data_IF_842991859559
#
_entry.id   IF_842991859559
#
_cell.length_a   1.000
_cell.length_b   1.000
_cell.length_c   1.000
_cell.angle_alpha   90.00
_cell.angle_beta   90.00
_cell.angle_gamma   90.00
#
_symmetry.space_group_name_H-M   'P 1'
#
loop_
_entity.id
_entity.type
_entity.pdbx_description
1 polymer ?
#
# COMPACT_ATOMS: atom_id res chain seq x y z
N UNK A 1 14.33 20.78 -5.44
CA UNK A 1 14.66 20.22 -4.57
C UNK A 1 16.04 20.35 -4.38
N UNK A 2 16.47 20.30 -2.74
CA UNK A 2 18.12 20.87 -2.07
C UNK A 2 18.40 19.39 -1.75
N UNK A 3 18.42 18.02 -2.97
CA UNK A 3 18.85 17.61 -2.81
C UNK A 3 18.98 16.30 -4.00
N UNK A 4 19.92 15.59 -4.33
CA UNK A 4 19.85 14.47 -5.44
C UNK A 4 20.43 13.33 -4.54
N UNK A 5 20.56 12.18 -5.88
CA UNK A 5 20.07 10.77 -5.65
C UNK A 5 20.55 9.96 -6.69
N UNK A 6 21.63 8.87 -6.25
CA UNK A 6 22.32 8.22 -6.38
C UNK A 6 21.95 6.98 -6.24
N UNK A 7 21.87 6.01 -6.98
CA UNK A 7 21.24 4.63 -6.66
C UNK A 7 22.26 4.00 -7.25
N UNK A 8 22.36 2.45 -6.92
CA UNK A 8 23.31 1.30 -6.23
C UNK A 8 22.78 0.13 -7.32
N UNK A 9 22.98 0.68 -8.77
CA UNK A 9 22.66 -0.11 -9.69
C UNK A 9 23.91 -1.69 -9.33
N UNK A 10 23.89 -2.43 -8.71
CA UNK A 10 24.80 -3.41 -8.63
C UNK A 10 23.72 -4.64 -8.99
N UNK A 11 23.69 -5.33 -10.27
CA UNK A 11 22.87 -6.13 -10.20
C UNK A 11 23.09 -7.59 -9.47
N UNK A 12 21.44 -8.14 -9.01
CA UNK A 12 21.38 -9.25 -8.54
C UNK A 12 21.02 -9.32 -6.78
N UNK A 13 21.23 -7.95 -6.41
CA UNK A 13 20.77 -7.60 -4.96
C UNK A 13 18.97 -7.91 -5.05
N UNK A 14 18.69 -8.22 -3.56
CA UNK A 14 17.61 -8.33 -3.00
C UNK A 14 16.55 -7.71 -3.25
N UNK A 15 15.20 -7.56 -3.35
CA UNK A 15 14.40 -6.44 -2.74
C UNK A 15 15.09 -5.18 -1.69
N UNK A 16 15.21 -6.36 -0.46
CA UNK A 16 15.67 -5.74 0.61
C UNK A 16 16.78 -4.80 1.14
N UNK A 17 17.75 -5.37 -0.24
CA UNK A 17 19.01 -4.87 -0.12
C UNK A 17 19.47 -3.62 -1.32
N UNK A 18 18.47 -2.92 -1.92
CA UNK A 18 18.49 -1.77 -2.70
C UNK A 18 19.05 -0.95 -1.78
N UNK A 19 20.25 0.06 -2.20
CA UNK A 19 20.96 1.02 -1.50
C UNK A 19 20.92 1.88 -2.33
N UNK A 20 20.99 3.74 -1.99
CA UNK A 20 21.47 4.47 -2.76
C UNK A 20 22.20 5.60 -1.79
N UNK A 21 22.22 6.71 -2.40
CA UNK A 21 23.27 7.51 -1.32
C UNK A 21 23.14 8.85 -1.84
N UNK A 22 21.77 9.73 -0.70
CA UNK A 22 21.29 11.22 -0.89
C UNK A 22 22.19 11.90 -0.59
N UNK A 23 22.65 13.15 -1.51
CA UNK A 23 23.71 14.28 -1.04
C UNK A 23 22.82 15.39 -1.63
N UNK A 24 22.92 16.09 -0.63
CA UNK A 24 22.70 17.56 -0.19
C UNK A 24 23.25 18.43 -0.57
N UNK A 25 22.65 19.91 -0.91
CA UNK A 25 23.10 20.86 -1.22
C UNK A 25 24.19 21.39 -0.36
N UNK A 26 24.26 21.13 0.66
CA UNK A 26 25.67 21.93 2.14
C UNK A 26 26.95 20.07 1.58
N UNK A 27 26.43 19.31 0.78
CA UNK A 27 27.45 18.44 0.18
C UNK A 27 27.57 17.13 1.54
N UNK A 28 26.36 17.27 2.52
CA UNK A 28 26.30 16.10 3.34
C UNK A 28 25.59 15.05 2.59
N UNK A 29 26.20 13.67 2.77
CA UNK A 29 25.97 12.53 2.05
C UNK A 29 25.41 11.33 2.59
N UNK A 30 24.47 10.77 2.29
CA UNK A 30 23.00 9.91 3.80
C UNK A 30 23.37 8.67 2.63
N UNK A 31 24.04 7.38 3.42
CA UNK A 31 23.45 6.18 2.26
C UNK A 31 22.36 5.65 3.30
N UNK A 32 21.62 5.42 2.60
CA UNK A 32 20.86 4.27 3.02
C UNK A 32 19.83 3.23 2.59
N UNK A 33 19.43 2.36 2.88
CA UNK A 33 18.58 1.47 2.18
C UNK A 33 17.19 1.76 1.69
N UNK A 34 16.68 1.29 0.33
CA UNK A 34 15.43 1.50 0.03
C UNK A 34 14.16 1.38 0.65
N UNK A 35 13.93 0.66 1.43
CA UNK A 35 13.09 0.42 2.81
C UNK A 35 13.67 0.58 4.25
N UNK A 36 14.44 1.85 4.69
CA UNK A 36 14.60 2.90 5.75
C UNK A 36 13.49 3.67 5.56
N UNK A 37 12.22 3.92 5.56
CA UNK A 37 11.21 4.34 4.90
C UNK A 37 10.96 5.80 6.07
N UNK A 38 11.35 5.25 7.48
CA UNK A 38 11.12 6.42 8.01
C UNK A 38 12.93 7.59 7.99
N UNK A 39 13.31 6.91 7.35
CA UNK A 39 14.94 7.91 7.04
C UNK A 39 14.35 9.09 5.47
N UNK A 40 13.82 8.16 4.76
CA UNK A 40 12.95 8.71 3.25
C UNK A 40 11.67 9.12 3.68
N UNK A 41 11.16 9.62 4.57
CA UNK A 41 9.85 10.38 5.02
C UNK A 41 10.57 11.38 5.69
N UNK A 42 11.55 11.04 6.71
CA UNK A 42 12.38 12.34 6.94
C UNK A 42 12.99 13.37 6.27
N UNK A 43 12.83 13.03 4.55
CA UNK A 43 13.71 13.71 3.54
C UNK A 43 12.41 14.44 2.91
N UNK A 44 11.88 15.37 2.68
CA UNK A 44 10.90 16.48 1.81
C UNK A 44 11.08 16.05 0.22
N UNK A 45 9.95 15.13 -0.59
CA UNK A 45 10.31 14.52 -1.60
C UNK A 45 11.30 13.76 -2.11
N UNK A 46 11.70 12.86 -0.80
CA UNK A 46 12.89 11.64 -1.46
C UNK A 46 11.79 10.61 -2.03
N UNK A 47 10.59 10.38 -1.41
CA UNK A 47 9.80 8.95 -1.73
C UNK A 47 8.99 9.20 -3.10
N UNK A 48 8.41 10.14 -3.25
CA UNK A 48 8.23 10.51 -4.93
C UNK A 48 9.49 10.39 -5.71
N UNK A 49 11.08 11.23 -5.44
CA UNK A 49 11.61 11.20 -6.51
C UNK A 49 12.46 9.79 -6.73
N UNK A 50 12.50 8.90 -5.23
CA UNK A 50 12.81 7.58 -5.62
C UNK A 50 12.10 6.57 -6.14
N UNK A 51 10.97 6.18 -5.27
CA UNK A 51 9.78 5.49 -5.36
C UNK A 51 8.87 5.48 -6.24
N UNK A 52 8.62 6.85 -7.04
CA UNK A 52 7.62 6.78 -7.76
C UNK A 52 8.03 7.50 -9.14
N UNK A 53 8.81 8.21 -9.14
CA UNK A 53 9.72 8.85 -9.99
C UNK A 53 10.97 8.15 -11.21
N UNK A 54 11.57 8.05 -10.30
CA UNK A 54 12.97 7.05 -10.54
C UNK A 54 12.77 5.33 -11.03
N UNK A 55 12.38 5.04 -9.65
CA UNK A 55 12.06 3.19 -9.66
C UNK A 55 10.50 3.16 -10.24
N UNK A 56 9.79 3.93 -10.87
CA UNK A 56 8.49 4.24 -11.46
C UNK A 56 7.63 2.92 -11.17
N UNK A 57 7.26 3.33 -9.50
CA UNK A 57 6.44 2.85 -8.46
C UNK A 57 4.51 3.15 -9.50
N UNK A 58 4.12 1.62 -9.64
CA UNK A 58 2.87 1.81 -10.51
C UNK A 58 1.65 1.13 -9.70
N UNK A 59 2.04 1.11 -8.48
CA UNK A 59 1.02 0.47 -7.10
C UNK A 59 -0.05 1.05 -6.71
N UNK A 60 0.08 2.46 -6.21
CA UNK A 60 -0.77 3.14 -5.97
C UNK A 60 -1.70 3.36 -6.85
N UNK A 61 -1.07 3.83 -8.39
CA UNK A 61 -2.19 4.41 -9.47
C UNK A 61 -3.32 2.83 -10.18
N UNK A 62 -2.06 1.54 -10.12
CA UNK A 62 -2.78 0.31 -10.34
C UNK A 62 -4.18 -0.45 -9.65
N UNK A 63 -3.67 0.30 -8.27
CA UNK A 63 -4.87 -0.48 -7.30
C UNK A 63 -5.74 0.51 -7.30
N UNK A 64 -5.45 1.83 -7.45
CA UNK A 64 -7.19 2.64 -7.19
C UNK A 64 -8.12 2.70 -8.54
N UNK A 65 -7.19 2.76 -9.64
CA UNK A 65 -7.60 2.02 -10.63
C UNK A 65 -8.37 1.08 -10.93
N UNK A 66 -8.06 -0.28 -10.55
CA UNK A 66 -9.08 -1.52 -10.74
C UNK A 66 -9.82 -1.67 -9.36
N UNK A 67 -10.06 -0.65 -8.51
CA UNK A 67 -10.80 -0.34 -7.07
C UNK A 67 -12.03 0.31 -7.89
N UNK A 68 -12.20 1.95 -8.54
CA UNK A 68 -12.97 2.17 -9.10
C UNK A 68 -13.17 2.02 -10.21
N UNK A 69 -12.81 1.10 -11.07
CA UNK A 69 -13.29 0.33 -12.24
C UNK A 69 -14.04 -0.90 -11.87
N UNK A 70 -13.73 -1.83 -10.76
CA UNK A 70 -14.68 -2.57 -10.47
C UNK A 70 -15.95 -2.26 -9.77
N UNK A 71 -15.62 -0.67 -8.93
CA UNK A 71 -17.03 -0.14 -7.96
C UNK A 71 -17.73 0.29 -9.33
N UNK A 72 -17.46 0.79 -10.21
CA UNK A 72 -18.73 1.05 -11.60
C UNK A 72 -18.69 0.30 -12.14
N UNK A 73 -18.27 -1.29 -12.08
CA UNK A 73 -18.84 -2.69 -13.28
C UNK A 73 -19.80 -2.99 -12.29
N UNK A 74 -19.85 -2.67 -10.99
CA UNK A 74 -20.88 -2.91 -9.97
C UNK A 74 -22.13 -2.17 -9.91
N UNK A 75 -22.27 -1.13 -10.35
CA UNK A 75 -22.97 0.48 -10.50
C UNK A 75 -22.59 1.10 -9.39
N UNK A 76 -21.71 0.98 -8.73
CA UNK A 76 -21.07 2.08 -7.04
C UNK A 76 -20.44 2.81 -7.75
N UNK A 77 -20.65 3.83 -7.76
CA UNK A 77 -19.78 5.28 -7.77
C UNK A 77 -18.78 5.55 -6.76
N UNK A 78 -17.40 5.75 -6.63
CA UNK A 78 -16.07 5.63 -5.65
C UNK A 78 -16.56 6.85 -4.82
N UNK A 79 -17.67 7.91 -4.68
CA UNK A 79 -17.60 9.11 -4.02
C UNK A 79 -18.26 8.75 -2.74
N UNK A 80 -18.66 8.09 -2.17
CA UNK A 80 -18.78 7.43 -1.15
C UNK A 80 -17.99 6.42 -0.24
N UNK A 81 -17.30 6.23 -0.74
CA UNK A 81 -16.29 4.93 -0.28
C UNK A 81 -15.56 5.84 0.79
N UNK A 82 -15.08 4.97 1.98
CA UNK A 82 -14.66 5.15 2.77
C UNK A 82 -13.81 4.47 3.39
N UNK A 83 -12.61 4.69 3.58
CA UNK A 83 -11.13 3.96 3.60
C UNK A 83 -9.93 3.75 4.67
N UNK A 84 -9.97 2.35 4.94
CA UNK A 84 -8.80 2.33 5.81
C UNK A 84 -7.61 1.87 4.82
N UNK A 85 -6.46 2.78 4.63
CA UNK A 85 -5.51 2.48 4.07
C UNK A 85 -4.32 2.11 5.19
N UNK A 86 -3.96 0.58 4.65
CA UNK A 86 -2.82 0.26 5.44
C UNK A 86 -1.36 0.02 4.22
N UNK A 87 -0.57 0.24 6.12
CA UNK A 87 0.62 0.72 5.13
C UNK A 87 0.58 2.27 4.51
N UNK A 88 -0.12 2.90 5.19
CA UNK A 88 -0.37 4.57 4.03
C UNK A 88 0.44 5.37 3.75
N UNK A 89 1.78 5.21 4.54
CA UNK A 89 3.12 5.91 4.08
C UNK A 89 3.00 6.96 4.89
N UNK A 90 3.54 8.23 3.56
CA UNK A 90 3.02 9.33 3.11
C UNK A 90 1.71 9.92 2.09
N UNK A 91 1.21 8.48 2.09
CA UNK A 91 -0.26 9.07 1.21
C UNK A 91 -0.64 9.08 -0.36
N UNK A 92 0.46 8.00 -0.69
CA UNK A 92 0.17 8.33 -2.02
C UNK A 92 -0.62 7.12 -2.23
N UNK A 93 -0.98 6.53 -2.33
CA UNK A 93 -2.92 5.20 -2.31
C UNK A 93 -3.79 6.35 -1.77
N UNK A 94 -4.36 7.30 -1.00
CA UNK A 94 -5.14 8.06 -0.85
C UNK A 94 -5.50 9.33 -1.49
N UNK A 95 -4.27 9.56 -1.65
CA UNK A 95 -4.50 10.43 -2.80
C UNK A 95 -4.37 9.95 -4.60
N UNK A 96 -4.07 8.86 -4.49
CA UNK A 96 -4.52 8.26 -6.31
C UNK A 96 -5.92 8.24 -6.13
N UNK A 97 -7.09 7.50 -5.18
CA UNK A 97 -8.27 7.35 -5.05
C UNK A 97 -8.80 8.65 -4.66
N UNK A 98 -8.07 9.52 -4.32
CA UNK A 98 -8.96 10.83 -4.08
C UNK A 98 -8.59 11.33 -5.70
N UNK A 99 -7.98 11.39 -6.71
CA UNK A 99 -7.89 11.89 -8.01
C UNK A 99 -9.05 10.81 -9.03
N UNK A 100 -9.19 9.74 -8.32
CA UNK A 100 -10.15 9.08 -9.13
C UNK A 100 -11.93 9.30 -8.54
N UNK A 101 -11.89 9.92 -7.96
CA UNK A 101 -12.97 10.90 -7.49
C UNK A 101 -14.09 10.09 -5.84
N UNK A 102 -12.86 9.40 -5.16
CA UNK A 102 -13.36 9.39 -3.83
C UNK A 102 -13.45 10.57 -2.67
N UNK A 103 -14.21 10.98 -2.73
CA UNK A 103 -14.52 12.14 -1.63
C UNK A 103 -14.88 11.78 0.12
N UNK A 104 -15.20 9.96 0.19
CA UNK A 104 -15.59 9.88 1.85
C UNK A 104 -14.49 10.14 2.66
N UNK A 105 -13.94 9.50 3.83
CA UNK A 105 -13.03 9.82 4.88
C UNK A 105 -12.09 8.74 4.14
N UNK A 106 -10.52 9.00 4.42
CA UNK A 106 -9.55 7.88 4.42
C UNK A 106 -9.00 8.09 6.15
N UNK A 107 -8.71 6.94 6.70
CA UNK A 107 -7.76 6.62 8.04
C UNK A 107 -6.69 6.17 7.27
N UNK A 108 -5.39 6.77 8.13
CA UNK A 108 -4.12 5.96 7.77
C UNK A 108 -4.18 4.92 8.34
N UNK A 109 -3.23 3.91 8.61
CA UNK A 109 -2.53 3.47 9.61
C UNK A 109 -0.72 2.92 8.85
N UNK A 110 -0.21 2.94 9.96
CA UNK A 110 1.08 2.79 9.23
C UNK A 110 2.31 2.50 10.72
N UNK A 111 3.34 1.39 10.80
CA UNK A 111 3.81 0.78 11.93
C UNK A 111 5.31 2.12 11.76
N UNK A 112 5.38 2.86 11.03
CA UNK A 112 6.37 3.93 11.04
C UNK A 112 6.54 4.97 10.99
N UNK A 113 7.08 5.53 12.50
CA UNK A 113 6.33 6.85 13.32
C UNK A 113 6.56 7.98 12.81
N UNK A 114 7.59 8.27 11.48
CA UNK A 114 7.31 9.54 10.61
C UNK A 114 6.09 9.28 9.47
N UNK A 115 5.49 8.54 9.12
CA UNK A 115 4.51 8.53 7.90
C UNK A 115 3.59 9.34 8.26
N UNK A 116 2.72 9.62 9.49
CA UNK A 116 1.89 10.34 10.25
C UNK A 116 2.66 11.97 9.84
N UNK A 117 3.39 12.09 9.99
CA UNK A 117 4.18 13.62 9.73
C UNK A 117 4.54 13.72 7.90
N UNK A 118 4.96 13.00 7.54
CA UNK A 118 4.87 12.72 6.21
C UNK A 118 3.58 12.63 5.38
N UNK A 119 2.59 12.24 5.55
CA UNK A 119 1.44 12.58 4.82
C UNK A 119 0.34 13.51 5.31
N UNK A 120 0.92 14.20 6.53
CA UNK A 120 0.14 15.41 7.02
C UNK A 120 0.96 16.69 6.06
N UNK A 121 2.22 16.54 5.13
CA UNK A 121 3.64 17.65 5.06
C UNK A 121 3.08 17.23 3.54
N UNK A 122 3.04 16.36 3.12
CA UNK A 122 3.23 16.21 1.58
C UNK A 122 1.78 16.04 0.88
N UNK A 123 0.70 15.48 1.69
CA UNK A 123 -1.10 15.45 1.54
C UNK A 123 -1.58 15.92 2.46
N UNK A 124 -1.53 17.55 2.68
CA UNK A 124 -2.39 18.07 4.04
C UNK A 124 -3.41 17.59 3.97
N UNK A 125 -4.33 17.05 4.91
CA UNK A 125 -5.71 17.36 5.33
C UNK A 125 -6.33 15.78 4.34
N UNK A 126 -5.56 14.93 4.05
CA UNK A 126 -5.73 14.00 3.14
C UNK A 126 -6.46 12.54 4.02
N UNK A 127 -6.00 12.60 5.59
CA UNK A 127 -6.74 11.55 6.33
C UNK A 127 -7.07 12.37 7.49
N UNK A 128 -8.55 12.11 7.87
CA UNK A 128 -9.29 12.30 9.07
C UNK A 128 -8.75 11.94 10.48
N UNK A 129 -8.19 10.90 10.32
CA UNK A 129 -7.24 10.32 11.05
C UNK A 129 -6.21 9.24 10.48
N UNK A 130 -5.14 9.13 11.90
CA UNK A 130 -3.91 8.66 10.95
C UNK A 130 -3.01 7.96 12.41
N UNK A 131 -3.53 6.04 12.31
CA UNK A 131 -3.03 5.63 13.28
C UNK A 131 -1.54 4.96 13.41
N UNK A 132 -1.19 5.24 14.79
CA UNK A 132 0.42 4.86 14.59
C UNK A 132 0.07 3.75 15.26
N UNK A 133 1.29 2.56 14.96
CA UNK A 133 0.87 1.54 15.26
C UNK A 133 0.55 -0.38 14.23
N UNK A 134 1.38 -1.41 15.01
CA UNK A 134 0.60 -2.37 13.85
C UNK A 134 -0.57 -2.61 13.84
N UNK A 135 -1.12 -3.50 12.61
CA UNK A 135 -2.47 -3.71 12.61
C UNK A 135 -3.06 -4.71 14.03
N UNK A 136 -2.17 -5.68 13.80
CA UNK A 136 -2.74 -6.12 15.17
C UNK A 136 -2.91 -6.19 16.51
N UNK A 137 -2.34 -4.96 16.54
CA UNK A 137 -2.36 -4.13 18.48
C UNK A 137 -3.85 -3.12 18.46
N UNK A 138 -4.30 -2.43 16.88
CA UNK A 138 -5.52 -1.81 16.90
C UNK A 138 -6.83 -2.79 17.19
N UNK A 139 -7.96 -1.96 17.85
CA UNK A 139 -9.15 -2.54 17.64
C UNK A 139 -9.59 -1.59 16.52
N UNK A 140 -9.73 -2.84 15.24
CA UNK A 140 -9.72 -2.46 13.79
C UNK A 140 -11.73 -2.13 13.71
N UNK A 141 -12.41 -3.18 14.59
CA UNK A 141 -13.88 -3.31 14.86
C UNK A 141 -14.07 -1.57 15.29
N UNK A 142 -13.44 -0.92 16.05
CA UNK A 142 -13.53 0.29 16.54
C UNK A 142 -13.27 1.62 15.51
N UNK A 143 -12.38 1.32 15.18
CA UNK A 143 -12.26 2.22 13.81
C UNK A 143 -12.80 2.18 12.42
N UNK A 144 -13.26 0.81 11.92
CA UNK A 144 -14.96 0.55 10.98
C UNK A 144 -15.75 1.38 11.12
N UNK A 145 -16.10 1.30 12.77
CA UNK A 145 -17.71 1.54 13.12
C UNK A 145 -17.53 3.17 13.64
N UNK A 146 -16.28 3.63 14.06
CA UNK A 146 -16.04 4.85 14.24
C UNK A 146 -16.02 6.12 12.83
N UNK A 147 -15.37 5.62 12.34
CA UNK A 147 -15.80 6.08 10.65
C UNK A 147 -15.54 5.74 9.30
N UNK A 148 -17.25 4.91 9.73
CA UNK A 148 -18.01 3.80 8.96
C UNK A 148 -17.45 3.60 7.36
N UNK A 149 -16.46 3.30 7.73
CA UNK A 149 -15.62 3.19 6.77
C UNK A 149 -16.13 1.25 5.89
N UNK A 150 -15.84 1.45 4.50
CA UNK A 150 -16.79 0.71 3.35
C UNK A 150 -15.49 0.21 2.27
N UNK A 151 -14.35 0.25 2.66
CA UNK A 151 -13.22 0.00 1.85
C UNK A 151 -11.78 -0.41 2.80
N UNK A 152 -10.71 -1.06 2.55
CA UNK A 152 -9.84 -1.70 3.08
C UNK A 152 -8.78 -1.59 1.74
N UNK A 153 -7.59 -1.20 1.88
CA UNK A 153 -6.66 -1.07 0.60
C UNK A 153 -5.34 -0.97 1.57
N UNK A 154 -4.08 -1.73 0.60
CA UNK A 154 -2.89 -1.45 1.59
C UNK A 154 -1.79 -1.90 -0.35
N UNK A 155 -1.00 -1.13 -0.72
CA UNK A 155 -0.47 -1.20 -1.31
C UNK A 155 0.99 -1.32 -1.50
N UNK A 156 1.72 -2.95 -1.33
CA UNK A 156 2.44 -3.45 -0.90
C UNK A 156 3.02 -3.53 0.53
N UNK A 157 1.60 -3.80 1.75
CA UNK A 157 1.92 -3.88 2.49
C UNK A 157 1.83 -5.38 3.04
N UNK A 158 1.18 -6.14 2.31
CA UNK A 158 1.00 -7.48 2.80
C UNK A 158 2.31 -8.07 2.17
N UNK A 159 2.83 -9.76 3.01
CA UNK A 159 3.83 -10.57 2.24
C UNK A 159 5.04 -10.56 3.71
N UNK A 160 6.23 -11.57 3.38
CA UNK A 160 6.89 -12.08 4.53
C UNK A 160 7.74 -10.07 4.79
N UNK A 161 7.79 -10.32 6.35
CA UNK A 161 8.24 -8.83 6.94
C UNK A 161 7.41 -7.95 7.02
N UNK A 162 6.21 -8.28 6.46
CA UNK A 162 5.17 -6.98 6.50
C UNK A 162 3.65 -7.88 7.41
N UNK A 163 2.34 -6.91 7.12
CA UNK A 163 1.26 -8.22 7.64
C UNK A 163 1.24 -9.16 7.34
N UNK A 164 0.92 -10.21 8.31
CA UNK A 164 0.62 -11.06 8.53
C UNK A 164 -0.78 -11.64 7.79
N UNK A 165 -0.97 -12.87 7.00
CA UNK A 165 -2.27 -13.40 7.19
C UNK A 165 -3.12 -13.56 7.51
N UNK A 166 -2.98 -13.69 8.68
CA UNK A 166 -3.70 -14.02 10.21
C UNK A 166 -4.17 -12.75 10.58
N UNK A 167 -3.22 -11.67 10.58
CA UNK A 167 -3.51 -10.16 10.96
C UNK A 167 -4.45 -9.45 10.29
N UNK A 168 -4.10 -10.11 8.53
CA UNK A 168 -4.85 -8.98 7.92
C UNK A 168 -6.25 -9.14 7.56
N UNK A 169 -6.83 -10.84 7.90
CA UNK A 169 -7.78 -11.57 7.95
C UNK A 169 -8.54 -11.11 9.11
N UNK A 170 -7.99 -11.39 10.40
CA UNK A 170 -8.79 -10.79 11.29
C UNK A 170 -9.19 -8.86 11.53
N UNK A 171 -8.40 -8.50 10.65
CA UNK A 171 -8.45 -6.96 10.42
C UNK A 171 -10.07 -6.69 9.19
N UNK A 172 -9.71 -7.57 8.37
CA UNK A 172 -10.98 -8.01 6.84
C UNK A 172 -12.10 -7.72 7.32
N UNK A 173 -12.50 -9.23 8.13
CA UNK A 173 -13.39 -9.19 9.07
C UNK A 173 -14.75 -8.61 9.72
N UNK A 174 -13.57 -7.55 10.29
CA UNK A 174 -14.43 -6.25 10.85
C UNK A 174 -15.11 -5.28 9.72
N UNK A 175 -14.90 -5.71 8.59
CA UNK A 175 -15.39 -4.64 7.22
C UNK A 175 -16.89 -5.41 7.26
N UNK A 176 -18.09 -4.29 6.94
CA UNK A 176 -19.30 -4.95 6.45
C UNK A 176 -19.62 -5.45 5.03
N UNK A 177 -20.45 -6.24 5.20
CA UNK A 177 -20.91 -6.71 3.78
C UNK A 177 -21.33 -5.56 2.63
N UNK A 178 -20.98 -6.21 1.94
CA UNK A 178 -20.19 -4.88 0.47
C UNK A 178 -19.21 -4.41 0.45
N UNK A 179 -18.53 -4.02 1.86
CA UNK A 179 -16.84 -3.56 1.40
C UNK A 179 -16.16 -3.75 0.89
N UNK A 180 -15.63 -2.99 -0.03
CA UNK A 180 -14.11 -3.02 -1.06
C UNK A 180 -13.01 -3.53 -0.37
N UNK A 181 -12.50 -4.28 -1.20
CA UNK A 181 -11.28 -4.62 -1.03
C UNK A 181 -10.21 -4.62 -1.85
N UNK A 182 -8.93 -3.91 -1.73
CA UNK A 182 -7.88 -3.42 -3.09
C UNK A 182 -6.45 -3.69 -2.03
N UNK A 183 -5.88 -4.37 -2.63
CA UNK A 183 -4.41 -4.50 -2.25
C UNK A 183 -3.44 -5.32 -3.16
N UNK A 184 -2.11 -4.73 -2.79
CA UNK A 184 -1.05 -5.73 -3.80
C UNK A 184 -0.11 -6.05 -3.00
N UNK A 185 0.42 -7.19 -4.00
CA UNK A 185 1.35 -7.96 -3.01
C UNK A 185 2.45 -8.67 -4.05
N UNK A 186 3.40 -8.65 -3.96
CA UNK A 186 4.90 -9.47 -4.79
C UNK A 186 4.53 -11.00 -5.23
N UNK A 187 5.14 -10.80 -6.50
CA UNK A 187 3.90 -12.26 -7.06
C UNK A 187 4.51 -13.58 -6.66
N UNK A 188 5.70 -13.39 -5.73
CA UNK A 188 5.78 -14.82 -4.97
C UNK A 188 5.01 -15.06 -4.08
N UNK A 189 4.36 -14.31 -3.16
CA UNK A 189 3.08 -14.55 -2.45
C UNK A 189 2.26 -15.79 -3.61
N UNK A 190 2.32 -15.56 -4.48
CA UNK A 190 1.06 -16.37 -5.18
C UNK A 190 1.79 -17.75 -5.73
N UNK A 191 3.18 -17.48 -5.92
CA UNK A 191 3.96 -18.54 -6.69
C UNK A 191 4.72 -19.38 -5.95
N UNK A 192 5.31 -19.35 -4.67
CA UNK A 192 6.06 -20.03 -3.90
C UNK A 192 5.18 -20.98 -2.57
N UNK A 193 5.61 -22.20 -2.97
CA UNK A 193 4.68 -23.30 -2.24
C UNK A 193 5.25 -23.15 -0.90
N UNK A 194 3.95 -23.16 0.08
CA UNK A 194 4.12 -22.94 1.46
C UNK A 194 4.15 -21.60 2.13
N UNK A 195 3.99 -20.70 1.60
CA UNK A 195 3.25 -18.97 1.43
C UNK A 195 2.25 -19.21 2.28
N UNK A 196 2.06 -18.62 3.60
CA UNK A 196 0.93 -18.66 4.31
C UNK A 196 -0.20 -17.81 4.13
N UNK A 197 0.93 -16.56 3.25
CA UNK A 197 -0.52 -15.52 2.33
C UNK A 197 -0.44 -15.68 1.26
N UNK A 198 0.19 -16.52 0.34
CA UNK A 198 -0.84 -17.21 -0.93
C UNK A 198 -1.73 -18.58 -0.45
N UNK A 199 -1.59 -19.26 0.44
CA UNK A 199 -2.61 -20.38 1.22
C UNK A 199 -3.66 -19.62 1.08
N UNK A 200 -4.04 -18.52 2.22
CA UNK A 200 -4.83 -17.59 2.64
C UNK A 200 -5.56 -16.77 1.41
N UNK A 201 -4.16 -16.68 0.27
CA UNK A 201 -5.19 -15.21 -0.57
C UNK A 201 -5.60 -17.07 -1.88
N UNK A 202 -5.06 -18.02 -1.58
CA UNK A 202 -6.00 -19.23 -2.60
C UNK A 202 -7.53 -19.59 -1.50
N UNK A 203 -7.26 -19.51 -0.59
CA UNK A 203 -9.01 -19.41 0.23
C UNK A 203 -9.70 -18.68 -0.06
N UNK A 204 -9.22 -17.12 -0.36
CA UNK A 204 -9.99 -16.20 -0.75
C UNK A 204 -10.75 -16.32 -1.98
N UNK A 205 -9.72 -16.72 -2.79
CA UNK A 205 -10.16 -17.21 -4.55
C UNK A 205 -11.41 -18.28 -4.88
N UNK A 206 -11.38 -19.42 -3.78
CA UNK A 206 -12.20 -20.22 -3.48
C UNK A 206 -13.92 -19.94 -2.50
N UNK A 207 -14.02 -18.85 -2.22
CA UNK A 207 -14.80 -18.36 -2.15
C UNK A 207 -15.13 -18.35 -0.09
N UNK A 208 -13.74 -18.65 0.28
CA UNK A 208 -13.66 -18.68 1.59
C UNK A 208 -13.48 -17.25 2.91
N UNK A 209 -13.51 -16.77 4.05
CA UNK A 209 -13.66 -15.79 4.75
C UNK A 209 -14.77 -14.98 4.27
N UNK A 210 -15.61 -15.27 3.92
CA UNK A 210 -17.28 -14.55 3.42
C UNK A 210 -16.28 -13.37 2.15
N UNK A 211 -15.36 -13.89 1.31
CA UNK A 211 -15.19 -12.70 0.45
C UNK A 211 -15.13 -13.32 -0.58
N UNK A 212 -15.59 -12.61 -1.42
CA UNK A 212 -15.75 -12.46 -3.46
C UNK A 212 -14.90 -11.98 -3.99
N UNK A 213 -13.28 -12.83 -4.32
CA UNK A 213 -12.42 -12.05 -4.98
C UNK A 213 -12.82 -12.13 -6.62
N UNK A 214 -12.62 -10.45 -7.16
CA UNK A 214 -13.43 -10.64 -8.47
C UNK A 214 -12.36 -9.98 -9.74
N UNK A 215 -11.34 -9.62 -8.97
CA UNK A 215 -9.75 -9.36 -9.92
C UNK A 215 -8.69 -9.48 -8.87
N UNK A 216 -7.97 -10.66 -10.25
CA UNK A 216 -6.02 -10.60 -9.48
C UNK A 216 -5.85 -10.62 -11.17
N UNK A 217 -4.64 -9.60 -10.93
CA UNK A 217 -4.34 -9.26 -12.11
C UNK A 217 -2.44 -8.75 -11.97
N UNK A 218 -1.43 -9.41 -12.65
CA UNK A 218 -0.45 -9.42 -12.86
C UNK A 218 0.13 -8.17 -13.41
N UNK A 219 0.90 -6.93 -12.88
CA UNK A 219 1.09 -6.17 -13.25
C UNK A 219 2.84 -5.81 -13.16
N UNK A 220 3.91 -4.57 -13.68
CA UNK A 220 4.59 -4.33 -13.55
C UNK A 220 4.52 -3.47 -12.26
N UNK A 221 4.86 -3.67 -11.03
CA UNK A 221 5.29 -2.82 -9.89
C UNK A 221 6.07 -1.89 -9.59
N UNK A 222 7.25 -2.01 -9.99
CA UNK A 222 8.49 -0.68 -10.08
C UNK A 222 9.51 -1.52 -10.64
N UNK A 223 10.74 -0.88 -11.26
CA UNK A 223 12.01 -0.92 -11.39
C UNK A 223 12.77 -1.52 -9.80
N UNK A 224 13.76 -2.70 -10.27
CA UNK A 224 14.46 -2.36 -9.72
C UNK A 224 15.75 -1.47 -9.78
N UNK A 225 16.79 -1.11 -8.73
CA UNK A 225 17.84 -0.01 -8.98
C UNK A 225 18.67 -0.23 -10.22
N UNK A 226 19.00 -1.88 -10.32
CA UNK A 226 19.64 -2.09 -12.04
C UNK A 226 18.76 -1.85 -13.24
N UNK A 227 17.40 -1.57 -12.71
CA UNK A 227 16.48 -1.23 -13.82
C UNK A 227 15.75 -2.63 -14.36
N UNK A 228 15.79 -3.63 -13.68
CA UNK A 228 14.81 -4.71 -14.16
C UNK A 228 13.70 -4.75 -13.36
N UNK A 229 12.52 -5.04 -13.56
CA UNK A 229 11.04 -5.06 -13.40
C UNK A 229 11.40 -5.87 -12.34
N UNK A 230 10.18 -5.61 -11.29
CA UNK A 230 9.24 -6.37 -10.21
C UNK A 230 8.17 -6.40 -10.23
N UNK A 231 7.39 -7.64 -10.10
CA UNK A 231 6.07 -7.89 -10.70
C UNK A 231 5.19 -7.76 -8.88
N UNK A 232 4.11 -7.85 -9.31
CA UNK A 232 3.08 -7.84 -7.89
C UNK A 232 1.64 -8.09 -8.56
N UNK A 233 0.95 -8.85 -7.72
CA UNK A 233 -0.79 -9.17 -8.36
C UNK A 233 -1.32 -7.81 -7.87
N UNK A 234 -2.21 -7.36 -8.61
CA UNK A 234 -4.04 -6.40 -7.57
C UNK A 234 -4.86 -7.11 -7.69
N UNK A 235 -4.81 -7.29 -5.95
CA UNK A 235 -6.61 -7.93 -5.80
C UNK A 235 -7.63 -7.32 -5.55
N UNK A 236 -8.59 -7.31 -6.05
CA UNK A 236 -9.78 -6.51 -5.72
C UNK A 236 -10.64 -7.62 -5.38
N UNK A 237 -11.38 -7.53 -4.76
CA UNK A 237 -12.51 -8.36 -3.91
C UNK A 237 -13.43 -7.75 -3.01
N UNK A 238 -14.53 -8.47 -2.51
CA UNK A 238 -16.04 -7.74 -1.92
C UNK A 238 -15.63 -8.77 -0.69
N UNK A 239 -16.54 -7.88 0.26
CA UNK A 239 -17.35 -8.16 1.48
C UNK A 239 -18.52 -9.36 1.05
N UNK A 240 -18.76 -10.57 1.55
CA UNK A 240 -20.54 -10.99 1.00
C UNK A 240 -21.00 -11.69 2.20
N UNK A 241 -20.60 -11.51 3.81
CA UNK A 241 -21.47 -11.52 5.02
C UNK A 241 -20.78 -11.09 6.08
#
# INVERSE_FOLDING_TARGET
MDFSVELDQSPGLAQGEEKMTVVFADGRRDHMRLHEYGRMYAVPGLYEEVVQRRLECASPTVLATALVDEMARHGEGPSALRVLDVGAGNGVVGEELRRRGVKGSFVGIDNEPGAAIAAERDRPGLYVDYLFGELAELSVRSVVAQHNLTGLVGAGALGPGHISASCFDAAWREFPRGAWLAVTMHEDVLMSDGCELGEYIAALRAGGHNTEVIRLNRFRHRLRMSGEPIHYFVMIARRTA
#
